data_IF_036144573814
#
_entry.id   IF_036144573814
#
_cell.length_a   1.000
_cell.length_b   1.000
_cell.length_c   1.000
_cell.angle_alpha   90.00
_cell.angle_beta   90.00
_cell.angle_gamma   90.00
#
_symmetry.space_group_name_H-M   'P 1'
#
loop_
_entity.id
_entity.type
_entity.pdbx_description
1 polymer ?
#
# COMPACT_ATOMS: atom_id res chain seq x y z
N UNK A 1 -44.26 -63.07 -34.80
CA UNK A 1 -44.07 -62.54 -33.62
C UNK A 1 -43.73 -61.18 -33.50
N UNK A 2 -44.02 -60.52 -32.70
CA UNK A 2 -44.94 -59.55 -32.17
C UNK A 2 -44.09 -58.64 -31.59
N UNK A 3 -43.09 -57.80 -32.47
CA UNK A 3 -42.26 -56.50 -31.80
C UNK A 3 -42.79 -55.64 -30.77
N UNK A 4 -42.26 -55.87 -29.43
CA UNK A 4 -42.78 -55.04 -28.34
C UNK A 4 -42.30 -53.64 -28.29
N UNK A 5 -42.70 -52.97 -28.79
CA UNK A 5 -42.17 -51.68 -28.66
C UNK A 5 -41.99 -50.97 -27.22
N UNK A 6 -40.72 -51.42 -26.54
CA UNK A 6 -40.79 -50.26 -25.40
C UNK A 6 -40.92 -48.49 -25.26
N UNK A 7 -42.05 -48.41 -24.65
CA UNK A 7 -42.71 -47.04 -24.23
C UNK A 7 -41.28 -46.51 -23.23
N UNK A 8 -40.42 -45.62 -24.01
CA UNK A 8 -39.16 -44.72 -23.35
C UNK A 8 -40.26 -44.10 -22.29
N UNK A 9 -39.95 -44.04 -20.76
CA UNK A 9 -40.73 -42.88 -20.07
C UNK A 9 -39.97 -41.80 -20.37
N UNK A 10 -41.52 -40.85 -20.02
CA UNK A 10 -41.51 -39.16 -20.67
C UNK A 10 -40.64 -38.50 -19.48
N UNK A 11 -39.65 -37.79 -20.11
CA UNK A 11 -38.57 -37.00 -18.92
C UNK A 11 -39.99 -36.32 -18.47
N UNK A 12 -39.69 -36.03 -16.77
CA UNK A 12 -40.53 -35.09 -16.17
C UNK A 12 -39.68 -33.77 -16.12
N UNK A 13 -40.29 -32.78 -16.85
CA UNK A 13 -39.45 -31.47 -17.51
C UNK A 13 -39.93 -30.70 -15.72
N UNK A 14 -40.42 -30.84 -15.25
CA UNK A 14 -40.81 -30.22 -13.79
C UNK A 14 -39.69 -30.74 -13.09
N UNK A 15 -39.40 -31.97 -13.01
CA UNK A 15 -37.57 -32.17 -12.30
C UNK A 15 -36.62 -31.54 -13.22
N UNK A 16 -36.65 -32.04 -14.37
CA UNK A 16 -35.53 -30.78 -15.00
C UNK A 16 -35.34 -29.43 -14.52
N UNK A 17 -36.01 -29.12 -14.49
CA UNK A 17 -36.57 -27.42 -14.28
C UNK A 17 -36.25 -27.06 -13.18
N UNK A 18 -36.92 -27.81 -11.98
CA UNK A 18 -36.39 -27.96 -10.79
C UNK A 18 -34.19 -27.69 -10.22
N UNK A 19 -33.96 -29.13 -11.02
CA UNK A 19 -32.48 -29.01 -11.34
C UNK A 19 -31.93 -27.88 -11.58
N UNK A 20 -32.19 -27.75 -12.48
CA UNK A 20 -32.10 -26.14 -13.55
C UNK A 20 -31.39 -24.82 -12.53
N UNK A 21 -32.78 -24.47 -11.38
CA UNK A 21 -32.76 -23.87 -10.92
C UNK A 21 -32.15 -23.83 -9.52
N UNK A 22 -31.95 -24.79 -9.05
CA UNK A 22 -30.97 -25.19 -7.85
C UNK A 22 -29.62 -25.16 -8.45
N UNK A 23 -28.99 -25.59 -9.61
CA UNK A 23 -27.99 -25.35 -10.39
C UNK A 23 -27.70 -23.60 -10.14
N UNK A 24 -28.79 -22.76 -10.74
CA UNK A 24 -28.75 -21.28 -10.98
C UNK A 24 -28.53 -21.05 -9.67
N UNK A 25 -28.96 -21.23 -8.67
CA UNK A 25 -29.22 -20.82 -7.59
C UNK A 25 -27.15 -20.64 -6.63
N UNK A 26 -27.71 -21.86 -6.85
CA UNK A 26 -25.70 -22.80 -6.54
C UNK A 26 -24.88 -22.08 -6.92
N UNK A 27 -25.06 -21.97 -8.21
CA UNK A 27 -23.81 -20.88 -9.44
C UNK A 27 -24.19 -19.53 -8.88
N UNK A 28 -24.90 -18.94 -8.55
CA UNK A 28 -25.09 -17.45 -8.48
C UNK A 28 -24.46 -17.00 -6.81
N UNK A 29 -24.96 -18.14 -6.09
CA UNK A 29 -24.37 -18.34 -4.38
C UNK A 29 -22.52 -18.39 -4.32
N UNK A 30 -22.54 -19.58 -5.23
CA UNK A 30 -20.82 -19.71 -5.55
C UNK A 30 -20.01 -18.33 -6.10
N UNK A 31 -21.00 -17.98 -7.21
CA UNK A 31 -20.30 -16.68 -8.00
C UNK A 31 -19.74 -15.39 -7.12
N UNK A 32 -20.37 -15.54 -6.06
CA UNK A 32 -20.28 -14.04 -5.19
C UNK A 32 -18.27 -14.56 -4.49
N UNK A 33 -17.68 -14.69 -5.78
CA UNK A 33 -16.07 -14.47 -5.37
C UNK A 33 -16.32 -13.30 -4.45
N UNK A 34 -15.23 -13.26 -3.46
CA UNK A 34 -14.39 -12.04 -2.29
C UNK A 34 -13.42 -11.11 -3.79
N UNK A 35 -13.97 -10.25 -3.82
CA UNK A 35 -13.26 -9.39 -5.05
C UNK A 35 -12.24 -9.00 -3.55
N UNK A 36 -10.88 -9.76 -3.77
CA UNK A 36 -9.52 -9.41 -2.90
C UNK A 36 -9.58 -8.09 -3.37
N UNK A 37 -9.51 -7.19 -1.98
CA UNK A 37 -9.35 -5.64 -2.20
C UNK A 37 -7.72 -5.61 -2.13
N UNK A 38 -7.27 -5.95 -3.13
CA UNK A 38 -5.61 -5.62 -3.89
C UNK A 38 -5.26 -4.57 -3.30
N UNK A 39 -4.68 -4.26 -3.16
CA UNK A 39 -3.50 -2.88 -2.92
C UNK A 39 -3.57 -1.85 -4.17
N UNK A 40 -4.24 -1.34 -4.88
CA UNK A 40 -4.21 -0.30 -6.12
C UNK A 40 -3.55 0.63 -6.08
N UNK A 41 -2.24 0.33 -6.55
CA UNK A 41 -0.99 1.13 -6.88
C UNK A 41 -1.30 1.31 -8.00
N UNK A 42 -1.37 2.94 -9.06
CA UNK A 42 -0.94 3.06 -9.79
C UNK A 42 0.67 3.37 -9.92
N UNK A 43 0.98 2.31 -10.97
CA UNK A 43 2.56 2.50 -11.27
C UNK A 43 2.75 3.94 -11.93
N UNK A 44 4.44 4.08 -12.04
CA UNK A 44 4.85 5.24 -12.97
C UNK A 44 4.31 4.75 -14.21
N UNK A 45 4.09 6.04 -15.07
CA UNK A 45 4.13 5.41 -16.21
C UNK A 45 5.49 5.42 -17.09
N UNK A 46 5.79 4.06 -17.77
CA UNK A 46 6.85 3.77 -18.48
C UNK A 46 7.35 5.17 -18.46
N UNK A 47 8.92 5.00 -18.61
CA UNK A 47 9.67 6.28 -19.51
C UNK A 47 9.53 6.70 -20.51
N UNK A 48 9.07 7.98 -20.43
CA UNK A 48 9.06 8.22 -22.27
C UNK A 48 10.45 8.14 -22.71
N UNK A 49 10.73 7.09 -24.09
CA UNK A 49 11.74 7.67 -24.31
C UNK A 49 12.66 8.77 -24.41
N UNK A 50 14.23 8.33 -24.15
CA UNK A 50 15.51 9.61 -24.34
C UNK A 50 15.69 10.88 -23.84
N UNK A 51 14.90 11.00 -22.38
CA UNK A 51 15.76 12.17 -21.45
C UNK A 51 15.80 11.40 -20.21
N UNK A 52 15.93 10.77 -19.99
CA UNK A 52 16.96 10.12 -18.51
C UNK A 52 17.46 11.67 -18.12
N UNK A 53 16.59 12.18 -17.89
CA UNK A 53 16.83 13.28 -16.43
C UNK A 53 17.25 12.44 -15.70
N UNK A 54 18.45 11.69 -14.94
CA UNK A 54 19.11 11.49 -13.85
C UNK A 54 18.83 12.48 -13.23
N UNK A 55 17.21 12.46 -12.10
CA UNK A 55 17.46 13.38 -10.88
C UNK A 55 18.22 12.74 -10.56
N UNK A 56 19.50 13.59 -9.98
CA UNK A 56 20.88 13.15 -8.68
C UNK A 56 19.92 13.58 -7.74
N UNK A 57 18.95 12.71 -7.31
CA UNK A 57 18.72 12.03 -6.18
C UNK A 57 19.71 12.19 -4.98
N UNK A 58 20.05 13.17 -4.16
CA UNK A 58 20.39 13.32 -2.98
C UNK A 58 20.59 12.25 -2.03
N UNK A 59 21.61 12.07 -1.36
CA UNK A 59 21.50 10.39 -0.41
C UNK A 59 21.10 10.67 0.54
N UNK A 60 20.87 12.25 1.07
CA UNK A 60 20.03 12.43 2.28
C UNK A 60 18.72 12.30 2.27
N UNK A 61 17.99 12.31 0.71
CA UNK A 61 16.82 12.29 0.71
C UNK A 61 16.47 11.13 -0.36
N UNK A 62 16.87 10.52 0.32
CA UNK A 62 16.74 8.72 -0.16
C UNK A 62 16.45 7.74 1.36
N UNK A 63 15.62 6.94 1.26
CA UNK A 63 15.38 6.02 2.10
C UNK A 63 15.43 4.82 1.07
N UNK A 64 15.96 3.92 1.94
CA UNK A 64 16.03 2.74 0.65
C UNK A 64 15.06 1.40 1.68
N UNK A 65 14.47 1.13 1.63
CA UNK A 65 13.76 -0.25 1.93
C UNK A 65 14.22 -1.77 1.46
N UNK A 66 15.29 -2.52 1.46
CA UNK A 66 15.07 -3.45 0.51
C UNK A 66 14.97 -5.00 1.52
N UNK A 67 14.11 -6.08 0.91
CA UNK A 67 13.59 -7.14 1.14
C UNK A 67 14.86 -8.24 0.58
N UNK A 68 14.96 -8.55 1.03
CA UNK A 68 16.19 -9.99 0.71
C UNK A 68 15.30 -11.44 0.73
N UNK A 69 15.99 -12.26 -0.60
CA UNK A 69 15.61 -13.53 -0.26
C UNK A 69 14.91 -14.21 1.08
N UNK A 70 15.31 -14.57 2.04
CA UNK A 70 15.19 -14.59 3.43
C UNK A 70 13.90 -14.12 3.65
N UNK A 71 13.47 -12.98 3.50
CA UNK A 71 12.13 -12.28 4.23
C UNK A 71 13.03 -11.30 5.33
N UNK A 72 13.97 -10.73 5.27
CA UNK A 72 14.39 -10.19 6.13
C UNK A 72 14.66 -9.06 5.37
N UNK A 73 14.34 -7.57 6.02
CA UNK A 73 14.07 -6.08 5.63
C UNK A 73 15.10 -5.69 6.16
N UNK A 74 16.01 -4.43 5.22
CA UNK A 74 17.37 -3.61 5.49
C UNK A 74 16.19 -2.51 5.60
N UNK A 75 16.66 -1.22 6.04
CA UNK A 75 16.10 -0.16 5.82
C UNK A 75 17.69 0.97 5.98
N UNK A 76 17.74 1.55 4.92
CA UNK A 76 18.96 2.26 5.00
C UNK A 76 18.52 3.54 4.71
N UNK A 77 19.37 4.65 4.96
CA UNK A 77 19.16 6.50 4.87
C UNK A 77 20.97 6.76 4.93
N UNK A 78 20.94 7.89 5.01
CA UNK A 78 22.27 8.27 5.10
C UNK A 78 22.91 8.30 6.68
N UNK A 79 22.04 8.44 8.07
CA UNK A 79 22.07 8.26 8.89
C UNK A 79 22.97 6.47 9.30
N UNK A 80 22.18 5.43 8.52
CA UNK A 80 22.99 4.12 8.45
C UNK A 80 21.99 3.42 8.10
N UNK A 81 21.72 2.12 8.40
CA UNK A 81 21.39 0.89 8.14
C UNK A 81 20.84 -0.03 9.51
N UNK A 82 19.66 -0.63 9.35
CA UNK A 82 18.73 -1.16 10.02
C UNK A 82 18.30 -2.14 9.77
N UNK A 83 18.52 -3.54 10.40
CA UNK A 83 17.92 -5.27 9.71
C UNK A 83 16.69 -5.05 10.61
N UNK A 84 15.46 -5.79 10.03
CA UNK A 84 14.23 -6.85 10.77
C UNK A 84 14.11 -7.78 10.47
N UNK A 85 14.20 -8.77 11.07
CA UNK A 85 14.20 -10.29 11.15
C UNK A 85 13.19 -10.90 10.64
N UNK A 86 11.63 -10.02 10.52
CA UNK A 86 10.40 -10.33 10.54
C UNK A 86 9.62 -9.03 10.47
N UNK A 87 8.24 -9.54 10.33
CA UNK A 87 7.00 -8.53 9.88
C UNK A 87 6.76 -7.73 11.73
N UNK A 88 6.91 -8.85 12.70
CA UNK A 88 6.75 -7.89 14.14
C UNK A 88 7.86 -7.04 14.56
N UNK A 89 8.93 -7.06 14.49
CA UNK A 89 10.29 -6.35 14.18
C UNK A 89 9.53 -4.75 13.58
N UNK A 90 9.61 -4.93 11.92
CA UNK A 90 8.83 -3.87 11.56
C UNK A 90 7.56 -3.23 12.29
N UNK A 91 7.13 -3.45 12.75
CA UNK A 91 6.11 -3.03 13.67
C UNK A 91 6.63 -2.29 15.06
N UNK A 92 7.77 -2.77 15.16
CA UNK A 92 8.64 -2.10 16.86
C UNK A 92 8.28 -3.32 17.36
N UNK A 93 8.05 -4.52 17.64
CA UNK A 93 8.20 -5.30 18.48
C UNK A 93 9.75 -5.69 19.21
N UNK A 94 9.71 -5.98 20.05
CA UNK A 94 11.52 -5.60 20.88
C UNK A 94 11.85 -4.43 20.85
N UNK A 95 13.45 -4.34 20.62
CA UNK A 95 13.88 -2.79 21.04
C UNK A 95 14.05 -2.09 19.94
N UNK A 96 13.65 -2.45 18.94
CA UNK A 96 13.68 -1.83 17.23
C UNK A 96 12.51 -0.53 16.84
N UNK A 97 12.82 0.53 16.72
CA UNK A 97 12.26 1.46 16.11
C UNK A 97 11.16 0.70 15.03
N UNK A 98 9.95 0.78 15.02
CA UNK A 98 8.96 0.42 13.62
C UNK A 98 9.54 1.48 12.12
N UNK A 99 9.04 0.47 10.98
CA UNK A 99 9.60 1.09 9.95
C UNK A 99 8.64 2.55 9.97
N UNK A 100 7.87 2.30 10.84
CA UNK A 100 6.63 4.12 10.21
C UNK A 100 6.93 4.97 10.78
N UNK A 101 7.64 4.50 11.92
CA UNK A 101 8.47 5.72 12.97
C UNK A 101 9.59 6.68 12.23
N UNK A 102 10.43 5.25 11.62
CA UNK A 102 11.47 6.00 10.57
C UNK A 102 11.12 6.60 9.24
N UNK A 103 9.95 6.30 8.61
CA UNK A 103 9.67 6.89 7.86
C UNK A 103 8.39 8.65 8.12
N UNK A 104 8.32 8.36 8.92
CA UNK A 104 7.73 10.07 9.66
C UNK A 104 8.71 10.42 10.31
N UNK A 105 9.95 10.33 10.81
CA UNK A 105 11.17 10.98 11.06
C UNK A 105 11.70 11.27 9.82
N UNK A 106 11.95 10.53 9.14
CA UNK A 106 12.92 10.82 7.45
C UNK A 106 11.69 11.84 6.55
N UNK A 107 10.44 11.56 6.94
CA UNK A 107 9.40 12.70 5.60
C UNK A 107 9.57 14.24 6.88
N UNK A 108 9.26 13.72 8.09
CA UNK A 108 9.58 15.19 9.16
C UNK A 108 10.49 15.74 8.90
N UNK A 109 11.42 15.12 9.28
CA UNK A 109 13.20 15.80 9.82
C UNK A 109 12.42 16.52 11.28
N UNK A 110 12.11 16.56 11.87
CA UNK A 110 11.68 16.75 13.32
C UNK A 110 13.38 18.12 13.77
N UNK A 111 14.28 16.97 14.31
CA UNK A 111 15.09 17.20 14.59
C UNK A 111 16.18 18.41 13.24
N UNK A 112 15.99 18.84 12.24
CA UNK A 112 16.74 19.53 11.53
C UNK A 112 17.82 18.52 11.02
N UNK A 113 18.16 17.62 10.82
CA UNK A 113 19.71 16.83 10.16
C UNK A 113 19.72 17.02 9.16
N UNK A 114 21.13 17.30 9.12
CA UNK A 114 21.69 17.49 8.06
C UNK A 114 21.24 15.85 7.15
N UNK A 115 21.92 14.74 7.57
CA UNK A 115 21.80 13.91 7.59
C UNK A 115 20.03 12.53 6.63
N UNK A 116 19.07 13.71 7.10
CA UNK A 116 17.72 13.69 6.50
C UNK A 116 17.45 14.59 5.21
N UNK A 117 16.38 14.72 4.52
CA UNK A 117 15.95 15.31 3.68
C UNK A 117 15.62 17.15 3.65
N UNK A 118 16.06 17.96 3.10
CA UNK A 118 16.05 19.31 3.74
C UNK A 118 14.74 19.64 3.71
N UNK A 119 14.55 20.38 4.41
CA UNK A 119 13.06 21.22 4.87
C UNK A 119 13.32 22.54 4.12
N UNK A 120 12.13 22.96 2.68
CA UNK A 120 11.93 24.09 2.36
C UNK A 120 10.95 24.76 2.84
N UNK A 121 10.37 25.81 3.03
CA UNK A 121 9.59 26.66 4.15
C UNK A 121 8.52 26.63 2.68
N UNK A 122 7.18 26.36 2.88
CA UNK A 122 6.07 25.93 1.96
C UNK A 122 4.83 26.98 2.30
N UNK A 123 4.39 28.09 1.55
CA UNK A 123 2.82 28.57 2.15
C UNK A 123 2.10 27.50 1.62
N UNK A 124 1.17 26.78 2.40
CA UNK A 124 0.05 26.38 2.35
C UNK A 124 -1.34 27.26 2.28
N UNK A 125 -1.20 28.46 2.24
CA UNK A 125 -2.09 29.68 2.88
C UNK A 125 -2.96 29.06 4.04
N UNK A 126 -4.22 30.13 4.21
CA UNK A 126 -4.74 29.87 5.54
C UNK A 126 -5.55 28.47 5.25
N UNK A 127 -6.12 27.78 6.50
CA UNK A 127 -5.40 28.01 8.09
C UNK A 127 -4.06 27.58 8.40
N UNK A 128 -2.93 26.49 7.09
CA UNK A 128 -1.96 26.07 7.68
C UNK A 128 -0.88 27.09 7.71
N UNK A 129 -1.18 28.30 7.15
CA UNK A 129 0.45 28.80 6.55
C UNK A 129 1.70 28.47 6.26
N UNK A 130 2.64 29.28 6.53
CA UNK A 130 4.18 28.67 5.96
C UNK A 130 4.61 27.49 7.31
N UNK A 131 4.70 26.22 6.55
CA UNK A 131 5.46 25.62 7.33
C UNK A 131 6.78 24.62 6.43
N UNK A 132 7.76 24.31 7.25
CA UNK A 132 8.87 23.86 6.66
C UNK A 132 8.60 22.40 6.33
N UNK A 133 8.38 21.25 5.19
CA UNK A 133 8.50 20.46 4.64
C UNK A 133 9.41 19.71 3.80
N UNK A 134 9.68 18.68 3.54
CA UNK A 134 10.61 17.98 2.81
C UNK A 134 10.02 17.65 1.41
N UNK A 135 10.37 18.60 0.44
CA UNK A 135 10.01 18.80 -0.91
C UNK A 135 10.51 17.37 -1.62
N UNK A 136 11.57 17.22 -1.64
CA UNK A 136 12.25 16.00 -2.56
C UNK A 136 12.77 14.52 -1.95
N UNK A 137 12.15 14.06 -0.99
CA UNK A 137 12.45 12.61 -0.35
C UNK A 137 11.87 11.73 -1.10
N UNK A 138 12.43 10.51 -1.26
CA UNK A 138 12.22 9.54 -1.55
C UNK A 138 12.43 8.25 -0.91
N UNK A 139 11.10 7.26 -1.26
CA UNK A 139 11.54 6.06 -0.22
C UNK A 139 11.33 4.88 -1.74
N UNK A 140 12.43 4.27 -1.58
CA UNK A 140 12.72 3.45 -3.13
C UNK A 140 12.35 1.98 -2.06
N UNK A 141 11.47 1.00 -2.50
CA UNK A 141 11.31 -0.01 -1.69
C UNK A 141 11.58 -1.33 -3.02
N UNK A 142 12.73 -2.47 -2.84
CA UNK A 142 13.39 -2.88 -3.24
C UNK A 142 13.11 -4.56 -3.01
N UNK A 143 12.74 -5.54 -3.63
CA UNK A 143 12.80 -6.77 -3.16
C UNK A 143 13.27 -7.44 -3.80
N UNK A 144 13.93 -8.54 -3.88
CA UNK A 144 14.26 -10.02 -4.50
C UNK A 144 13.27 -10.75 -5.45
N UNK A 145 13.41 -11.45 -5.94
CA UNK A 145 12.54 -12.00 -6.85
C UNK A 145 11.37 -13.14 -6.07
N UNK A 146 12.56 -13.72 -5.27
CA UNK A 146 12.27 -14.73 -4.07
C UNK A 146 11.39 -14.25 -2.64
N UNK A 147 11.27 -13.34 -2.73
CA UNK A 147 10.72 -12.41 -1.50
C UNK A 147 8.93 -13.02 -1.41
N UNK A 148 8.98 -13.73 -0.23
CA UNK A 148 7.40 -13.96 0.26
C UNK A 148 6.90 -12.29 -0.21
N UNK A 149 5.26 -12.31 -1.18
CA UNK A 149 4.69 -11.74 -1.04
C UNK A 149 3.85 -10.84 -0.08
N UNK A 150 3.79 -11.56 1.31
CA UNK A 150 3.38 -11.76 2.70
C UNK A 150 4.62 -10.35 3.06
N UNK A 151 5.32 -10.99 2.85
CA UNK A 151 6.84 -9.39 3.76
C UNK A 151 6.62 -8.58 2.50
N UNK A 152 6.56 -8.34 1.43
CA UNK A 152 6.21 -7.15 0.95
C UNK A 152 5.09 -6.60 0.57
N UNK A 153 4.05 -7.03 1.10
CA UNK A 153 2.85 -6.18 1.70
C UNK A 153 2.96 -6.19 3.19
N UNK A 154 3.50 -6.57 3.70
CA UNK A 154 4.10 -6.22 5.07
C UNK A 154 4.46 -4.53 5.52
N UNK A 155 5.83 -4.76 4.40
CA UNK A 155 6.90 -3.12 4.13
C UNK A 155 5.70 -2.33 3.77
N UNK A 156 5.30 -2.08 2.47
CA UNK A 156 4.29 -1.35 2.32
C UNK A 156 3.40 -1.10 2.97
N UNK A 157 2.41 -1.71 3.43
CA UNK A 157 1.72 -1.25 4.80
C UNK A 157 1.98 -0.40 5.88
N UNK A 158 3.49 -0.84 6.38
CA UNK A 158 3.95 0.27 7.01
C UNK A 158 4.03 1.76 6.73
N UNK A 159 4.75 1.55 5.29
CA UNK A 159 4.88 3.02 4.28
C UNK A 159 3.58 3.60 4.53
N UNK A 160 2.52 3.09 4.19
CA UNK A 160 1.23 3.69 4.32
C UNK A 160 0.57 3.66 5.01
N UNK A 161 0.76 3.35 6.14
CA UNK A 161 0.39 3.40 7.62
C UNK A 161 1.36 5.13 8.24
N UNK A 162 2.70 5.01 7.95
CA UNK A 162 3.23 5.98 8.25
C UNK A 162 2.87 7.25 7.44
N UNK A 163 2.39 7.68 6.88
CA UNK A 163 1.54 8.49 5.47
C UNK A 163 0.11 8.81 6.33
N UNK A 164 -0.43 7.66 6.43
CA UNK A 164 -2.15 7.97 6.99
C UNK A 164 -1.92 8.53 8.26
N UNK A 165 -0.61 8.47 9.29
CA UNK A 165 -0.62 9.04 10.45
C UNK A 165 -0.55 10.39 10.23
N UNK A 166 0.48 10.68 9.74
CA UNK A 166 1.23 12.03 9.38
C UNK A 166 -0.12 12.79 8.95
N UNK A 167 -0.69 12.42 7.75
CA UNK A 167 -1.66 12.76 7.21
C UNK A 167 -3.07 13.69 8.20
N UNK A 168 -3.45 12.31 9.06
CA UNK A 168 -4.49 12.43 10.57
C UNK A 168 -4.05 13.48 11.86
N UNK A 169 -2.59 13.47 11.91
CA UNK A 169 -1.66 14.41 12.68
C UNK A 169 -1.88 15.92 12.22
N UNK A 170 -1.53 16.03 11.16
CA UNK A 170 -2.06 16.99 10.09
C UNK A 170 -3.35 17.33 10.18
N UNK A 171 -4.33 16.89 9.40
CA UNK A 171 -6.21 17.33 9.96
C UNK A 171 -6.05 17.75 11.29
N UNK A 172 -5.37 16.76 12.35
CA UNK A 172 -6.06 17.23 13.14
C UNK A 172 -5.23 18.89 14.39
N UNK A 173 -4.32 18.88 13.78
CA UNK A 173 -3.12 20.16 14.06
C UNK A 173 -3.82 20.95 13.32
N UNK A 174 -4.33 21.22 12.46
CA UNK A 174 -4.15 22.49 11.38
C UNK A 174 -5.44 22.56 11.26
N UNK A 175 -6.94 21.88 11.28
CA UNK A 175 -8.00 21.68 10.92
C UNK A 175 -9.05 21.14 12.02
N UNK A 176 -8.35 20.41 13.18
CA UNK A 176 -8.96 20.00 14.33
C UNK A 176 -10.00 19.07 13.75
N UNK A 177 -9.89 18.08 12.90
CA UNK A 177 -10.86 17.47 12.58
C UNK A 177 -10.17 15.76 12.23
N UNK A 178 -10.78 14.79 11.92
CA UNK A 178 -10.10 13.64 10.93
C UNK A 178 -9.80 14.14 9.77
N UNK A 179 -8.90 13.41 9.07
CA UNK A 179 -8.40 13.28 7.89
C UNK A 179 -9.41 13.56 6.58
N UNK A 180 -10.25 11.97 7.03
CA UNK A 180 -11.75 11.52 6.39
C UNK A 180 -12.59 12.72 6.12
N UNK A 181 -13.29 13.36 7.12
CA UNK A 181 -14.00 14.42 7.30
C UNK A 181 -13.45 15.82 6.46
N UNK A 182 -12.28 15.77 6.15
CA UNK A 182 -11.71 17.10 5.06
C UNK A 182 -12.40 17.25 3.80
N UNK A 183 -12.89 17.98 3.35
CA UNK A 183 -13.17 18.57 2.07
C UNK A 183 -12.17 17.96 1.05
N UNK A 184 -12.32 17.73 0.02
CA UNK A 184 -11.36 17.72 -1.20
C UNK A 184 -10.46 19.06 -1.92
N UNK A 185 -10.72 19.90 -1.46
CA UNK A 185 -9.87 20.96 -1.20
C UNK A 185 -8.85 21.35 0.01
N UNK A 186 -9.15 20.38 1.22
CA UNK A 186 -8.40 21.07 2.28
C UNK A 186 -7.41 19.64 2.40
N UNK A 187 -7.77 18.63 1.18
CA UNK A 187 -6.99 17.05 1.68
C UNK A 187 -5.80 17.45 0.64
N UNK A 188 -5.39 18.56 -0.07
CA UNK A 188 -4.62 18.73 -1.17
C UNK A 188 -4.28 19.90 -0.67
N UNK A 189 -4.11 20.65 0.24
CA UNK A 189 -3.10 21.43 0.96
C UNK A 189 -2.19 20.41 1.99
#
# INVERSE_FOLDING_TARGET
MAKTTRKVPALNASSMADISFLLLTFFLLVSNMDVDSGLARRLPPPPQTEEQTTVDVQRRNLLVVLVNAQNETMVQNQQGSEWYSNSDELRGAGSKVALKDKVKEFVLNTSNSEQLPELTEEDFGPPIGIVPVTDQHVISIQNDATTSYKTYIAVQNEVVRAYNELREEGARKYFNTSYDELTDDQQKQ
#
